data_IF_077106251679
#
_entry.id   IF_077106251679
#
_cell.length_a   1.000
_cell.length_b   1.000
_cell.length_c   1.000
_cell.angle_alpha   90.00
_cell.angle_beta   90.00
_cell.angle_gamma   90.00
#
_symmetry.space_group_name_H-M   'P 1'
#
loop_
_entity.id
_entity.type
_entity.pdbx_description
1 polymer ?
#
# COMPACT_ATOMS: atom_id res chain seq x y z
N UNK A 1 13.77 -9.01 15.29
CA UNK A 1 15.00 -7.67 15.27
C UNK A 1 15.90 -7.20 14.02
N UNK A 2 14.99 -7.67 12.81
CA UNK A 2 15.82 -7.54 11.34
C UNK A 2 16.17 -5.36 11.10
N UNK A 3 15.42 -4.63 11.78
CA UNK A 3 15.52 -3.60 10.95
C UNK A 3 15.75 -2.50 12.46
N UNK A 4 15.87 -2.61 13.69
CA UNK A 4 16.46 -1.85 14.54
C UNK A 4 17.34 -1.14 14.67
N UNK A 5 17.26 0.11 15.25
CA UNK A 5 18.52 0.96 15.03
C UNK A 5 19.11 1.21 13.40
N UNK A 6 18.26 1.33 12.16
CA UNK A 6 18.76 1.51 10.88
C UNK A 6 17.64 2.39 10.21
N UNK A 7 18.26 2.46 9.29
CA UNK A 7 17.12 3.53 8.29
C UNK A 7 16.99 2.16 6.87
N UNK A 8 15.65 1.81 7.00
CA UNK A 8 14.99 1.18 5.99
C UNK A 8 13.93 1.49 4.72
N UNK A 9 14.32 1.11 3.42
CA UNK A 9 14.04 2.00 2.14
C UNK A 9 13.20 1.14 1.84
N UNK A 10 12.06 0.55 1.39
CA UNK A 10 11.38 -0.36 0.40
C UNK A 10 10.46 -0.03 -0.12
N UNK A 11 11.03 -0.03 -1.66
CA UNK A 11 10.29 -0.11 -2.75
C UNK A 11 9.66 -1.25 -3.17
N UNK A 12 8.13 -1.04 -3.22
CA UNK A 12 7.20 -2.44 -3.36
C UNK A 12 6.27 -1.79 -3.89
N UNK A 13 5.77 -2.55 -5.10
CA UNK A 13 4.17 -2.50 -5.07
C UNK A 13 3.52 -3.57 -4.67
N UNK A 14 4.02 -4.71 -3.52
CA UNK A 14 3.55 -5.52 -2.83
C UNK A 14 2.95 -5.00 -1.44
N UNK A 15 2.03 -4.17 -1.15
CA UNK A 15 0.97 -3.10 -0.17
C UNK A 15 1.11 -3.93 1.17
N UNK A 16 0.48 -5.03 1.36
CA UNK A 16 0.06 -5.89 2.28
C UNK A 16 2.03 -5.93 2.92
N UNK A 17 3.21 -6.24 2.47
CA UNK A 17 4.66 -6.03 3.36
C UNK A 17 4.91 -5.03 4.04
N UNK A 18 4.38 -3.71 3.54
CA UNK A 18 4.67 -2.22 4.31
C UNK A 18 3.98 -1.42 5.19
N UNK A 19 2.82 -2.40 6.00
CA UNK A 19 2.03 -1.88 6.38
C UNK A 19 2.50 -1.61 7.88
N UNK A 20 3.74 -2.26 8.37
CA UNK A 20 4.40 -1.81 9.42
C UNK A 20 5.45 -0.77 9.13
N UNK A 21 5.26 -0.48 8.27
CA UNK A 21 5.95 0.76 7.80
C UNK A 21 5.88 2.31 8.92
N UNK A 22 6.70 2.73 9.37
CA UNK A 22 6.74 4.27 9.90
C UNK A 22 6.21 5.08 8.98
N UNK A 23 6.63 5.22 7.89
CA UNK A 23 6.10 6.05 7.14
C UNK A 23 6.28 5.26 5.66
N UNK A 24 4.68 5.60 4.56
CA UNK A 24 4.38 5.25 2.95
C UNK A 24 4.76 6.53 2.52
N UNK A 25 5.14 6.10 1.16
CA UNK A 25 4.89 7.24 0.27
C UNK A 25 4.58 6.74 -0.97
N UNK A 26 3.57 7.00 -1.38
CA UNK A 26 2.64 6.59 -2.50
C UNK A 26 2.82 7.82 -3.82
N UNK A 27 3.76 7.00 -4.74
CA UNK A 27 3.65 8.30 -6.27
C UNK A 27 2.90 7.95 -6.93
N UNK A 28 2.59 8.87 -7.75
CA UNK A 28 1.49 9.34 -8.78
C UNK A 28 2.04 9.77 -9.97
N UNK A 29 2.78 9.79 -11.09
CA UNK A 29 2.74 10.71 -12.31
C UNK A 29 3.78 11.30 -12.56
N UNK A 30 4.75 10.76 -11.28
CA UNK A 30 6.52 10.82 -10.94
C UNK A 30 6.28 11.50 -9.43
N UNK A 31 5.47 12.12 -9.03
CA UNK A 31 5.01 13.13 -7.67
C UNK A 31 4.66 12.12 -6.51
N UNK A 32 5.04 12.46 -5.26
CA UNK A 32 4.67 11.90 -4.27
C UNK A 32 3.05 12.42 -3.98
N UNK A 33 2.00 11.59 -4.42
CA UNK A 33 0.41 11.77 -3.86
C UNK A 33 -0.16 11.72 -2.38
N UNK A 34 0.38 10.95 -2.01
CA UNK A 34 -0.12 10.49 -0.28
C UNK A 34 1.01 10.33 0.25
N UNK A 35 1.47 10.52 1.56
CA UNK A 35 2.00 9.94 2.33
C UNK A 35 1.61 10.03 3.54
N UNK A 36 1.56 9.02 4.95
CA UNK A 36 1.52 8.88 6.24
C UNK A 36 1.85 7.78 6.71
N UNK A 37 1.35 7.45 7.70
CA UNK A 37 1.02 5.57 8.72
C UNK A 37 -0.14 4.60 7.36
N UNK A 38 0.07 3.34 7.69
CA UNK A 38 -0.87 2.43 7.10
C UNK A 38 -2.05 3.06 7.37
N UNK A 39 -2.06 3.77 8.52
CA UNK A 39 -3.61 3.79 9.38
C UNK A 39 -3.95 4.89 8.77
N UNK A 40 -3.22 5.51 8.83
CA UNK A 40 -3.71 7.25 8.24
C UNK A 40 -3.99 7.41 6.38
N UNK A 41 -3.18 6.45 5.86
CA UNK A 41 -3.41 6.49 4.25
C UNK A 41 -5.20 5.37 4.64
N UNK A 42 -4.80 4.86 5.22
CA UNK A 42 -6.83 3.78 4.75
C UNK A 42 -7.58 4.57 5.65
N UNK A 43 -7.67 5.81 6.28
CA UNK A 43 -8.34 6.60 6.97
C UNK A 43 -8.80 7.44 5.49
N UNK A 44 -8.13 7.94 5.30
CA UNK A 44 -7.87 9.26 4.04
C UNK A 44 -9.20 8.54 2.84
N UNK A 45 -9.37 7.12 2.62
CA UNK A 45 -9.64 6.48 1.98
C UNK A 45 -8.82 6.91 0.21
N UNK A 46 -7.84 7.25 0.07
CA UNK A 46 -7.46 7.93 -1.31
C UNK A 46 -6.98 6.44 -2.15
N UNK A 47 -6.03 7.67 -3.03
CA UNK A 47 -5.01 6.34 -3.94
C UNK A 47 -4.37 5.17 -3.15
N UNK A 48 -3.95 5.11 -1.71
CA UNK A 48 -2.83 3.51 -1.27
C UNK A 48 -4.16 2.76 -1.05
N UNK A 49 -5.16 3.99 -0.32
CA UNK A 49 -6.15 3.01 -0.12
C UNK A 49 -6.90 1.74 -1.35
N UNK A 50 -7.26 2.68 -2.30
CA UNK A 50 -7.65 2.09 -3.78
C UNK A 50 -7.10 0.97 -4.07
N UNK A 51 -5.58 1.40 -4.28
CA UNK A 51 -4.59 0.32 -4.50
C UNK A 51 -4.32 -1.18 -3.48
N UNK A 52 -4.23 -0.60 -2.15
CA UNK A 52 -4.36 -1.57 -1.30
C UNK A 52 -5.87 -2.80 -0.60
N UNK A 53 -6.58 -2.20 -1.34
CA UNK A 53 -7.88 -2.95 -1.42
C UNK A 53 -7.69 -4.07 -3.05
N UNK A 54 -7.33 -3.24 -4.03
CA UNK A 54 -6.98 -4.67 -5.35
C UNK A 54 -6.27 -5.36 -5.01
N UNK A 55 -5.20 -5.07 -4.10
CA UNK A 55 -4.20 -6.29 -3.93
C UNK A 55 -4.58 -7.20 -2.76
N UNK A 56 -5.57 -6.70 -1.71
CA UNK A 56 -5.93 -7.78 -0.54
C UNK A 56 -7.38 -8.22 -1.20
N UNK A 57 -8.15 -8.01 -2.16
CA UNK A 57 -9.09 -8.88 -2.51
C UNK A 57 -9.07 -8.56 -3.64
N UNK A 58 -8.27 -9.32 -4.52
CA UNK A 58 -8.50 -10.35 -5.56
C UNK A 58 -9.28 -11.55 -5.31
N UNK A 59 -10.61 -10.94 -5.53
CA UNK A 59 -11.49 -11.51 -5.97
C UNK A 59 -11.65 -12.35 -7.05
N UNK A 60 -11.71 -13.24 -7.85
CA UNK A 60 -11.58 -13.87 -9.20
C UNK A 60 -12.67 -13.45 -9.30
N UNK A 61 -13.34 -12.81 -9.83
CA UNK A 61 -14.61 -12.42 -10.48
C UNK A 61 -14.61 -13.30 -11.45
N UNK A 62 -15.59 -14.44 -11.03
CA UNK A 62 -16.50 -15.46 -11.15
C UNK A 62 -16.49 -15.94 -12.89
N UNK A 63 -15.66 -16.52 -13.55
CA UNK A 63 -16.17 -17.20 -14.95
C UNK A 63 -17.81 -17.77 -14.48
N UNK A 64 -18.36 -17.02 -14.77
CA UNK A 64 -19.93 -18.10 -14.89
C UNK A 64 -20.58 -16.99 -16.28
N UNK A 65 -20.92 -18.17 -17.25
CA UNK A 65 -21.97 -18.49 -18.10
C UNK A 65 -22.35 -16.91 -19.18
N UNK A 66 -22.00 -17.39 -20.59
CA UNK A 66 -22.39 -17.44 -21.86
C UNK A 66 -21.97 -18.66 -22.80
#
# INVERSE_FOLDING_TARGET
>A
HAFKGKTVLFITHRLNSIKGASMILCFHDGCIDESGTHEELMAKRGRYYSLFQKQTFSIPLGENGQ
#
